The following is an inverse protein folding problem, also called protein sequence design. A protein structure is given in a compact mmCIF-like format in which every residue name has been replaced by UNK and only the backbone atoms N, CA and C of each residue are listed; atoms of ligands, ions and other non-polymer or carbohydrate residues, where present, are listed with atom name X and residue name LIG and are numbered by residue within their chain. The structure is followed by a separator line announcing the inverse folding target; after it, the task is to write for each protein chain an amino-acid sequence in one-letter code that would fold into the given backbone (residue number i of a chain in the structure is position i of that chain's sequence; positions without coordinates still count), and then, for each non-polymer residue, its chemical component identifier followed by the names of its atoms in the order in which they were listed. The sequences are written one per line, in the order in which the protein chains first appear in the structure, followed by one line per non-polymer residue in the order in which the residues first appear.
data_IF_239138997182
#
_entry.id   IF_239138997182
#
_cell.length_a   1.000
_cell.length_b   1.000
_cell.length_c   1.000
_cell.angle_alpha   90.00
_cell.angle_beta   90.00
_cell.angle_gamma   90.00
#
_symmetry.space_group_name_H-M   'P 1'
#
loop_
_entity.id
_entity.type
_entity.pdbx_description
1 polymer ?
#
# COMPACT_ATOMS: atom_id res chain seq x y z
N UNK A 1 -17.12 14.48 -12.30
CA UNK A 1 -16.41 15.41 -11.16
C UNK A 1 -15.12 14.15 -10.44
N UNK A 2 -13.57 15.09 -11.48
CA UNK A 2 -12.48 14.32 -11.34
C UNK A 2 -11.79 14.92 -9.95
N UNK A 3 -12.07 16.06 -9.21
CA UNK A 3 -11.18 15.94 -8.10
C UNK A 3 -12.02 15.92 -6.77
N UNK A 4 -12.04 14.55 -6.60
CA UNK A 4 -12.55 14.05 -5.44
C UNK A 4 -10.90 13.62 -4.92
N UNK A 5 -10.84 14.26 -3.48
CA UNK A 5 -9.95 14.11 -2.23
C UNK A 5 -9.63 13.08 -2.36
N UNK A 6 -10.51 11.74 -2.45
CA UNK A 6 -10.25 10.06 -2.29
C UNK A 6 -8.73 9.57 -3.19
N UNK A 7 -8.83 10.26 -4.54
CA UNK A 7 -8.14 10.04 -5.77
C UNK A 7 -6.94 10.26 -5.72
N UNK A 8 -6.61 11.55 -4.95
CA UNK A 8 -5.12 11.91 -4.32
C UNK A 8 -4.59 11.02 -3.31
N UNK A 9 -5.63 10.61 -2.32
CA UNK A 9 -4.86 9.61 -1.20
C UNK A 9 -4.08 8.52 -2.28
N UNK A 10 -5.69 8.03 -3.42
CA UNK A 10 -5.04 6.56 -4.02
C UNK A 10 -3.63 6.92 -4.78
N UNK A 11 -3.49 7.32 -5.56
CA UNK A 11 -2.34 8.37 -6.51
C UNK A 11 -1.15 7.85 -5.28
N UNK A 12 -1.00 8.79 -4.21
CA UNK A 12 -0.03 9.21 -3.55
C UNK A 12 0.58 7.31 -3.00
N UNK A 13 -0.73 6.79 -2.94
CA UNK A 13 -0.32 5.54 -2.33
C UNK A 13 0.26 4.54 -3.39
N UNK A 14 -0.07 4.66 -4.57
CA UNK A 14 0.76 3.74 -5.84
C UNK A 14 1.97 4.43 -5.78
N UNK A 15 2.27 5.57 -5.49
CA UNK A 15 3.38 6.50 -5.89
C UNK A 15 4.35 5.91 -4.61
N UNK A 16 4.21 6.03 -3.40
CA UNK A 16 4.45 5.43 -2.30
C UNK A 16 5.16 3.53 -2.46
N UNK A 17 4.17 2.78 -2.95
CA UNK A 17 4.69 1.88 -3.59
C UNK A 17 5.95 1.32 -4.71
N UNK A 18 5.66 2.51 -5.92
CA UNK A 18 6.58 2.47 -6.85
C UNK A 18 7.60 3.09 -6.26
N UNK A 19 7.76 4.07 -5.47
CA UNK A 19 9.21 4.45 -4.86
C UNK A 19 9.69 3.50 -3.89
N UNK A 20 8.78 2.29 -3.08
CA UNK A 20 9.34 1.27 -2.81
C UNK A 20 9.85 -0.08 -3.69
N UNK A 21 9.22 0.11 -4.68
CA UNK A 21 9.69 -0.83 -5.99
C UNK A 21 11.53 -0.36 -6.16
N UNK A 22 11.69 1.12 -6.59
CA UNK A 22 12.79 1.89 -7.46
C UNK A 22 14.17 1.89 -6.12
N UNK A 23 13.31 2.03 -5.13
CA UNK A 23 14.60 2.15 -4.19
C UNK A 23 14.56 1.10 -3.28
N UNK A 24 14.16 -0.47 -3.31
CA UNK A 24 14.44 -1.38 -2.43
C UNK A 24 15.51 -1.94 -2.67
N UNK A 25 16.54 -2.30 -1.33
CA UNK A 25 17.36 -2.39 -0.46
C UNK A 25 18.10 -3.69 -0.54
N UNK A 26 18.63 -4.24 -1.59
CA UNK A 26 18.79 -5.49 -1.52
C UNK A 26 19.17 -5.84 -0.25
N UNK A 27 18.89 -6.82 0.80
CA UNK A 27 19.27 -7.07 2.18
C UNK A 27 20.68 -8.52 2.03
N UNK A 28 21.92 -7.84 1.94
CA UNK A 28 22.72 -9.14 2.08
C UNK A 28 22.96 -9.72 3.77
N UNK A 29 23.16 -11.10 3.75
CA UNK A 29 24.07 -11.30 5.39
C UNK A 29 25.46 -11.31 5.51
N UNK A 30 25.66 -11.61 6.92
CA UNK A 30 27.19 -11.38 7.10
C UNK A 30 28.18 -12.45 6.42
N UNK A 31 27.66 -13.44 5.34
CA UNK A 31 28.55 -14.29 4.62
C UNK A 31 28.58 -13.60 3.03
N UNK A 32 27.60 -12.92 2.91
CA UNK A 32 27.63 -11.91 1.64
C UNK A 32 26.18 -12.83 1.03
N UNK A 33 25.88 -13.34 1.74
CA UNK A 33 24.47 -14.28 0.74
C UNK A 33 23.48 -13.60 0.58
N UNK A 34 22.42 -13.53 -0.36
CA UNK A 34 21.29 -12.59 -0.92
C UNK A 34 20.19 -13.02 0.07
N UNK A 35 19.66 -12.31 1.36
CA UNK A 35 18.84 -12.65 2.13
C UNK A 35 17.43 -12.32 1.64
N UNK A 36 17.14 -10.72 1.50
CA UNK A 36 16.36 -10.72 0.28
C UNK A 36 16.94 -9.92 -1.03
N UNK A 37 16.28 -10.63 -1.88
CA UNK A 37 16.26 -10.03 -2.81
C UNK A 37 15.07 -8.76 -3.80
N UNK A 38 16.06 -8.47 -4.44
CA UNK A 38 14.98 -7.14 -5.23
C UNK A 38 14.10 -7.93 -5.93
N UNK A 39 14.51 -9.30 -5.98
CA UNK A 39 13.61 -9.88 -7.33
C UNK A 39 12.90 -11.15 -6.63
N UNK A 40 12.50 -10.71 -5.43
CA UNK A 40 11.58 -11.92 -4.58
C UNK A 40 10.55 -11.82 -4.86
N UNK A 41 9.96 -13.14 -5.64
CA UNK A 41 8.28 -12.76 -6.22
C UNK A 41 7.63 -12.64 -5.46
N UNK A 42 7.44 -12.82 -4.41
CA UNK A 42 6.55 -12.53 -3.02
C UNK A 42 5.93 -11.24 -3.04
N UNK A 43 7.34 -10.77 -2.74
CA UNK A 43 7.64 -8.69 -2.03
C UNK A 43 7.46 -8.26 -3.61
N UNK A 44 7.87 -8.62 -4.71
CA UNK A 44 7.47 -7.89 -5.72
C UNK A 44 5.69 -8.12 -6.35
N UNK A 45 5.01 -9.23 -5.94
CA UNK A 45 3.32 -9.89 -6.23
C UNK A 45 3.33 -8.95 -5.24
N UNK A 46 3.28 -8.51 -4.05
CA UNK A 46 2.55 -7.52 -3.12
C UNK A 46 2.47 -6.35 -3.34
N UNK A 47 4.06 -5.73 -4.03
CA UNK A 47 3.96 -4.49 -4.59
C UNK A 47 3.19 -3.94 -5.97
N UNK A 48 3.31 -5.21 -6.52
CA UNK A 48 2.25 -4.93 -8.12
C UNK A 48 1.14 -4.83 -7.98
N UNK A 49 0.62 -5.96 -6.75
CA UNK A 49 -0.66 -6.19 -6.53
C UNK A 49 -1.30 -4.99 -5.89
N UNK A 50 -0.57 -4.02 -4.77
CA UNK A 50 -1.33 -3.23 -4.41
C UNK A 50 -1.24 -1.73 -5.56
N UNK A 51 -0.31 -1.78 -6.33
CA UNK A 51 -0.30 -0.36 -7.14
C UNK A 51 -1.67 -1.05 -7.83
N UNK A 52 -1.88 -1.98 -8.71
CA UNK A 52 -3.01 -2.66 -9.41
C UNK A 52 -4.40 -1.97 -8.52
N UNK A 53 -4.46 -2.63 -7.29
CA UNK A 53 -5.78 -2.04 -6.49
C UNK A 53 -5.61 -0.63 -6.57
N UNK A 54 -4.92 0.06 -6.47
CA UNK A 54 -4.91 1.11 -6.76
C UNK A 54 -5.24 1.93 -7.68
N UNK A 55 -4.76 1.26 -8.94
CA UNK A 55 -5.38 1.89 -10.04
C UNK A 55 -6.88 1.30 -10.24
N UNK A 56 -6.98 -0.09 -9.97
CA UNK A 56 -8.61 -0.21 -10.16
C UNK A 56 -9.50 0.02 -9.71
N UNK A 57 -9.19 1.04 -7.94
CA UNK A 57 -9.55 1.90 -6.97
C UNK A 57 -9.98 3.00 -7.91
N UNK A 58 -9.36 3.57 -8.07
CA UNK A 58 -9.41 4.93 -9.34
C UNK A 58 -10.21 5.10 -10.54
N UNK A 59 -10.11 3.71 -11.36
CA UNK A 59 -10.74 3.90 -12.16
C UNK A 59 -12.15 3.26 -12.34
N UNK A 60 -12.89 2.58 -11.00
CA UNK A 60 -13.88 2.43 -9.88
C UNK A 60 -14.67 3.41 -9.60
N UNK A 61 -14.27 4.99 -9.39
CA UNK A 61 -14.29 5.92 -9.23
C UNK A 61 -16.18 5.95 -9.41
N UNK A 62 -16.99 5.22 -10.38
CA UNK A 62 -18.21 5.46 -10.13
C UNK A 62 -18.83 4.34 -9.47
N UNK A 63 -18.32 3.09 -8.68
CA UNK A 63 -19.20 3.06 -7.67
C UNK A 63 -18.14 2.55 -6.43
N UNK A 64 -18.63 3.77 -6.02
CA UNK A 64 -18.29 3.89 -4.06
C UNK A 64 -18.06 2.52 -3.29
N UNK A 65 -19.18 1.88 -3.46
CA UNK A 65 -19.12 0.23 -2.44
C UNK A 65 -18.18 -0.31 -3.08
N UNK A 66 -17.66 -0.47 -4.65
CA UNK A 66 -16.84 -1.36 -4.77
C UNK A 66 -15.27 -0.75 -4.94
N UNK A 67 -15.32 0.96 -4.62
CA UNK A 67 -13.92 1.53 -4.58
C UNK A 67 -13.45 1.17 -2.72
N UNK A 68 -14.68 1.09 -2.12
CA UNK A 68 -14.41 0.65 -0.73
C UNK A 68 -13.59 -0.35 -0.58
N UNK A 69 -14.64 -1.26 -0.99
CA UNK A 69 -13.87 -3.11 -0.64
C UNK A 69 -12.70 -2.85 -1.46
N UNK A 70 -12.14 -2.57 -2.91
CA UNK A 70 -11.18 -2.76 -3.52
C UNK A 70 -9.75 -1.98 -2.80
N UNK A 71 -10.36 -0.54 -2.14
CA UNK A 71 -9.35 -0.22 -1.35
C UNK A 71 -9.11 -0.96 0.32
N UNK A 72 -9.89 -1.51 0.99
CA UNK A 72 -9.83 -2.70 1.91
C UNK A 72 -9.11 -3.46 1.43
N UNK A 73 -9.17 -4.30 0.44
CA UNK A 73 -8.25 -5.28 -0.43
C UNK A 73 -7.09 -4.36 0.02
N UNK A 74 -6.38 -3.58 -0.46
CA UNK A 74 -5.47 -2.60 -0.57
C UNK A 74 -4.50 -2.24 0.66
N UNK A 75 -5.40 -2.12 1.38
CA UNK A 75 -5.10 -2.36 3.14
C UNK A 75 -4.26 -3.68 3.33
N UNK A 76 -4.89 -4.70 3.40
CA UNK A 76 -4.63 -5.49 3.66
C UNK A 76 -3.65 -6.12 2.64
N UNK A 77 -3.21 -6.03 1.76
CA UNK A 77 -1.88 -6.73 1.26
C UNK A 77 -0.97 -5.79 1.55
N UNK A 78 -1.07 -4.19 2.19
CA UNK A 78 -0.24 -3.65 2.79
C UNK A 78 0.71 -4.23 3.96
N UNK A 79 -0.65 -4.61 4.55
CA UNK A 79 -0.56 -5.45 5.69
C UNK A 79 0.24 -6.71 5.97
N UNK A 80 -0.09 -7.35 4.69
CA UNK A 80 0.48 -9.03 4.61
C UNK A 80 1.68 -8.42 3.82
N UNK A 81 2.43 -6.83 3.26
CA UNK A 81 3.96 -6.93 2.68
C UNK A 81 4.07 -6.73 4.00
N UNK A 82 4.30 -5.56 5.46
CA UNK A 82 4.56 -5.00 6.34
C UNK A 82 4.99 -6.75 7.14
N UNK A 83 3.96 -7.60 7.14
CA UNK A 83 4.35 -8.99 8.15
C UNK A 83 5.44 -9.37 7.48
N UNK A 84 5.23 -9.90 6.01
CA UNK A 84 6.69 -10.34 5.48
C UNK A 84 7.94 -9.66 5.49
N UNK A 85 8.01 -8.02 5.64
CA UNK A 85 8.90 -7.62 6.23
C UNK A 85 9.52 -7.60 7.80
N UNK A 86 8.44 -7.73 8.47
CA UNK A 86 8.66 -8.00 9.92
C UNK A 86 9.20 -9.40 10.18
N UNK A 87 8.95 -10.47 9.43
CA UNK A 87 9.02 -11.87 9.62
C UNK A 87 10.50 -11.72 9.02
N UNK A 88 10.95 -11.51 8.50
CA UNK A 88 12.35 -11.32 7.35
C UNK A 88 13.40 -10.25 8.46
N UNK A 89 13.02 -9.40 8.45
CA UNK A 89 13.64 -8.50 9.98
C UNK A 89 14.02 -9.74 11.23
N UNK A 90 12.66 -10.41 11.79
CA UNK A 90 13.03 -11.34 12.82
C UNK A 90 14.30 -12.79 12.72
N UNK A 91 14.00 -12.84 11.51
CA UNK A 91 15.08 -14.14 10.83
C UNK A 91 16.65 -13.51 10.02
N UNK A 92 16.65 -12.47 10.16
CA UNK A 92 18.01 -12.08 10.56
C UNK A 92 18.72 -12.22 11.65
N UNK A 93 20.00 -13.00 11.00
CA UNK A 93 21.05 -13.08 12.59
C UNK A 93 22.22 -11.89 12.44
N UNK A 94 22.16 -11.12 13.34
CA UNK A 94 23.27 -10.05 12.62
C UNK A 94 22.65 -8.66 12.74
N UNK A 95 23.02 -7.88 13.63
CA UNK A 95 23.50 -5.70 13.45
C UNK A 95 22.79 -5.06 13.08
N UNK A 96 22.13 -4.53 13.71
CA UNK A 96 21.47 -3.10 14.07
C UNK A 96 20.34 -2.79 12.83
N UNK A 97 19.25 -2.90 12.86
CA UNK A 97 18.02 -1.95 12.02
C UNK A 97 18.42 -0.35 11.51
N UNK A 98 19.48 -0.12 11.62
CA UNK A 98 20.15 0.96 11.36
C UNK A 98 20.86 1.74 10.33
N UNK A 99 21.48 0.52 9.00
CA UNK A 99 22.19 0.85 7.99
C UNK A 99 21.07 0.79 6.83
N UNK A 100 20.47 1.74 6.38
CA UNK A 100 19.82 2.14 5.20
C UNK A 100 18.17 0.78 4.59
N UNK A 101 17.95 0.04 5.60
CA UNK A 101 17.04 -1.31 5.64
C UNK A 101 15.86 -0.87 6.54
N UNK A 102 16.00 0.13 7.02
CA UNK A 102 14.62 0.69 7.71
C UNK A 102 13.64 1.18 6.99
N UNK A 103 14.02 2.05 6.26
CA UNK A 103 13.06 3.02 5.29
C UNK A 103 11.75 2.28 4.55
N UNK A 104 12.62 1.40 3.94
CA UNK A 104 11.77 -0.18 3.38
C UNK A 104 10.88 -0.05 3.75
N UNK A 105 10.81 -0.40 5.38
CA UNK A 105 9.57 -0.61 6.10
C UNK A 105 8.77 -0.27 6.28
N UNK A 106 9.03 1.15 6.26
CA UNK A 106 8.25 2.69 6.65
C UNK A 106 6.85 2.42 5.74
N UNK A 107 7.59 2.38 4.16
CA UNK A 107 6.38 3.11 3.01
C UNK A 107 5.53 2.38 2.79
N UNK A 108 5.00 0.75 3.40
CA UNK A 108 3.87 0.28 3.60
C UNK A 108 3.33 1.08 4.39
N UNK A 109 3.59 1.35 5.57
CA UNK A 109 3.23 2.38 6.87
C UNK A 109 2.57 2.91 6.51
N UNK A 110 3.09 3.97 5.46
CA UNK A 110 2.62 5.68 5.03
C UNK A 110 1.67 5.09 4.11
N UNK A 111 1.71 4.06 3.19
CA UNK A 111 0.66 3.70 2.00
C UNK A 111 -0.48 3.49 3.11
N UNK A 112 -0.76 2.57 3.93
CA UNK A 112 -2.22 2.37 4.79
C UNK A 112 -2.17 3.26 5.05
N UNK A 113 -1.86 4.32 5.94
CA UNK A 113 -2.33 5.80 6.39
C UNK A 113 -2.88 6.16 5.11
N UNK A 114 -2.46 6.68 4.03
CA UNK A 114 -2.92 7.50 2.72
C UNK A 114 -4.39 6.30 2.34
N UNK A 115 -4.50 5.14 2.34
CA UNK A 115 -5.46 4.46 1.93
C UNK A 115 -6.49 4.28 2.88
N UNK A 116 -6.17 4.66 4.13
CA UNK A 116 -7.14 4.64 5.36
C UNK A 116 -8.01 6.04 4.90
N UNK A 117 -7.01 7.14 4.79
CA UNK A 117 -7.70 8.59 4.65
C UNK A 117 -8.61 8.35 3.36
N UNK A 118 -8.44 7.51 2.18
CA UNK A 118 -8.83 7.26 1.07
C UNK A 118 -10.44 6.77 1.41
N UNK A 119 -10.52 5.53 2.31
CA UNK A 119 -11.45 4.67 2.53
C UNK A 119 -12.75 5.89 3.06
N UNK A 120 -11.72 6.78 3.94
CA UNK A 120 -12.60 7.61 5.14
C UNK A 120 -13.66 8.74 4.06
N UNK A 121 -12.87 9.53 3.00
CA UNK A 121 -13.40 9.94 1.69
C UNK A 121 -14.27 9.67 1.17
N UNK A 122 -13.93 7.73 0.58
CA UNK A 122 -14.98 7.13 -0.10
C UNK A 122 -16.24 7.46 0.79
N UNK A 123 -16.17 6.54 1.68
CA UNK A 123 -17.23 6.60 3.20
C UNK A 123 -17.85 7.97 3.36
N UNK A 124 -17.86 9.19 3.47
CA UNK A 124 -18.17 10.30 3.51
C UNK A 124 -18.77 10.57 1.79
N UNK A 125 -18.35 10.35 1.00
CA UNK A 125 -18.72 10.48 -0.49
C UNK A 125 -19.96 9.49 -0.51
N UNK A 126 -20.33 8.34 -0.42
CA UNK A 126 -21.40 7.22 -0.17
C UNK A 126 -22.47 7.99 0.52
N UNK A 127 -22.10 8.38 1.99
CA UNK A 127 -23.25 8.88 2.77
C UNK A 127 -23.65 10.45 2.31
N UNK A 128 -23.39 11.15 1.58
CA UNK A 128 -23.37 12.01 0.90
C UNK A 128 -24.67 11.43 -0.31
N UNK A 129 -24.45 11.28 -1.40
CA UNK A 129 -24.92 10.54 -1.88
C UNK A 129 -26.66 10.03 -1.47
N UNK A 130 -26.03 9.09 -0.52
CA UNK A 130 -27.76 8.77 0.30
C UNK A 130 -28.17 9.33 0.65
N UNK A 131 -27.83 10.32 1.38
CA UNK A 131 -28.42 11.08 2.01
C UNK A 131 -29.83 12.43 1.04
N UNK A 132 -29.24 12.61 0.27
CA UNK A 132 -29.69 13.37 -1.07
C UNK A 132 -30.65 12.63 -2.09
N UNK A 133 -30.38 11.19 -1.70
CA UNK A 133 -31.29 10.35 -2.37
C UNK A 133 -32.73 10.42 -1.34
N UNK A 134 -32.52 10.32 0.12
CA UNK A 134 -33.56 10.36 0.70
C UNK A 134 -34.61 11.36 0.87
N UNK A 135 -34.08 12.64 0.48
CA UNK A 135 -34.62 13.87 0.46
C UNK A 135 -35.89 14.11 -0.75
N UNK A 136 -35.57 13.30 -1.93
CA UNK A 136 -36.27 12.96 -2.91
C UNK A 136 -37.51 12.39 -3.37
#
# INVERSE_FOLDING_TARGET
MIQRIQTIYLIVSALIMGALFMWFPIILGEDGTVIIDRREPLVLGLIFISIALAIISILSFKKRQTQFVINRLNIISNFVLLGVFVYRSLTLSGETLVSEKGIGVLLPIISIVFLVLANKAIKKDEDLVKSVDRLR
#
